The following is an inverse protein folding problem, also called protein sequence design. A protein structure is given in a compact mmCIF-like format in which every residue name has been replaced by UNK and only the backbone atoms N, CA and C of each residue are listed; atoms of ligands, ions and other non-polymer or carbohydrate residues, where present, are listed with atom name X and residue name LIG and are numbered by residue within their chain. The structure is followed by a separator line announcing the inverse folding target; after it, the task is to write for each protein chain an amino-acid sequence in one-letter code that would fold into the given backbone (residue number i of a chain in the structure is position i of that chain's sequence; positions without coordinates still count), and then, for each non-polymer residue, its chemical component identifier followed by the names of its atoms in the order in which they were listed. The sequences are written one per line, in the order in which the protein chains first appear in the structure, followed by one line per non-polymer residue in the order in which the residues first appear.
data_IF_097332772307
#
_entry.id   IF_097332772307
#
_cell.length_a   1.000
_cell.length_b   1.000
_cell.length_c   1.000
_cell.angle_alpha   90.00
_cell.angle_beta   90.00
_cell.angle_gamma   90.00
#
_symmetry.space_group_name_H-M   'P 1'
#
loop_
_entity.id
_entity.type
_entity.pdbx_description
1 polymer ?
#
# COMPACT_ATOMS: atom_id res chain seq x y z
N UNK A 1 -29.50 -11.79 3.50
CA UNK A 1 -28.10 -11.28 4.30
C UNK A 1 -27.50 -10.07 3.71
N UNK A 2 -27.31 -8.71 3.99
CA UNK A 2 -26.11 -7.85 3.80
C UNK A 2 -24.80 -8.96 3.65
N UNK A 3 -24.74 -9.07 2.74
CA UNK A 3 -23.30 -9.51 2.44
C UNK A 3 -21.90 -9.31 3.54
N UNK A 4 -20.96 -9.57 3.50
CA UNK A 4 -19.29 -9.10 4.08
C UNK A 4 -18.64 -9.48 3.29
N UNK A 5 -18.20 -7.88 2.75
CA UNK A 5 -16.91 -7.98 1.71
C UNK A 5 -15.59 -8.02 2.20
N UNK A 6 -14.81 -8.90 2.23
CA UNK A 6 -13.41 -8.22 2.25
C UNK A 6 -12.28 -7.71 1.64
N UNK A 7 -11.82 -7.13 1.45
CA UNK A 7 -11.06 -6.03 0.84
C UNK A 7 -9.46 -6.12 1.16
N UNK A 8 -8.44 -6.29 0.45
CA UNK A 8 -7.46 -6.74 0.84
C UNK A 8 -6.68 -4.67 0.37
N UNK A 9 -6.14 -4.07 1.09
CA UNK A 9 -5.75 -2.79 0.77
C UNK A 9 -4.38 -3.06 1.35
N UNK A 10 -3.12 -2.85 0.25
CA UNK A 10 -1.78 -2.59 0.16
C UNK A 10 -1.33 -2.08 -0.98
N UNK A 11 -0.04 -1.03 -0.72
CA UNK A 11 0.38 -0.14 -1.37
C UNK A 11 0.77 -1.04 -2.98
N UNK A 12 0.33 -0.05 -4.20
CA UNK A 12 1.07 -0.45 -5.44
C UNK A 12 1.68 0.43 -5.97
N UNK A 13 2.62 0.68 -6.63
CA UNK A 13 3.76 1.30 -6.73
C UNK A 13 4.17 2.89 -5.91
N UNK A 14 4.43 2.18 -4.23
CA UNK A 14 4.63 3.24 -3.23
C UNK A 14 3.44 3.99 -2.89
N UNK A 15 2.12 3.95 -3.28
CA UNK A 15 1.14 4.47 -3.46
C UNK A 15 -0.17 4.06 -3.07
N UNK A 16 -1.18 4.39 -1.93
CA UNK A 16 -2.28 3.52 -1.42
C UNK A 16 -3.24 3.70 -2.47
N UNK A 17 -3.61 2.25 -2.70
CA UNK A 17 -4.74 2.40 -4.26
C UNK A 17 -6.24 3.12 -3.91
N UNK A 18 -5.74 4.48 -4.03
CA UNK A 18 -7.03 5.54 -3.56
C UNK A 18 -8.63 4.99 -4.44
N UNK A 19 -8.50 4.84 -5.29
CA UNK A 19 -9.65 4.33 -6.22
C UNK A 19 -10.19 3.03 -6.08
N UNK A 20 -10.05 2.29 -5.21
CA UNK A 20 -10.36 0.69 -4.42
C UNK A 20 -10.68 1.29 -3.22
N UNK A 21 -9.89 1.92 -2.48
CA UNK A 21 -10.34 2.47 -1.16
C UNK A 21 -12.00 3.21 -0.99
N UNK A 22 -11.88 4.25 -2.03
CA UNK A 22 -13.14 4.90 -2.25
C UNK A 22 -14.63 4.20 -2.57
N UNK A 23 -14.54 2.96 -3.82
CA UNK A 23 -14.74 2.35 -4.20
C UNK A 23 -15.42 1.04 -2.55
N UNK A 24 -14.70 0.64 -2.07
CA UNK A 24 -14.84 -0.14 -1.16
C UNK A 24 -15.77 0.97 0.10
N UNK A 25 -15.55 2.04 0.21
CA UNK A 25 -16.21 2.68 1.16
C UNK A 25 -17.61 3.01 0.44
N UNK A 26 -17.39 3.49 -0.57
CA UNK A 26 -18.92 3.42 -1.41
C UNK A 26 -19.82 2.48 -1.59
N UNK A 27 -19.44 1.21 -1.07
CA UNK A 27 -20.32 0.16 -1.59
C UNK A 27 -20.93 -0.71 -0.11
N UNK A 28 -19.82 0.01 1.27
CA UNK A 28 -20.23 -0.01 2.52
C UNK A 28 -21.98 0.42 2.63
N UNK A 29 -22.89 1.39 1.93
CA UNK A 29 -23.94 1.49 1.70
C UNK A 29 -24.56 0.16 1.26
N UNK A 30 -24.21 -1.21 0.93
CA UNK A 30 -24.93 -2.34 0.90
C UNK A 30 -24.63 -3.36 1.60
N UNK A 31 -23.84 -2.93 2.72
CA UNK A 31 -23.51 -4.38 3.49
C UNK A 31 -21.95 -3.86 4.31
N UNK A 32 -21.48 -4.65 5.21
CA UNK A 32 -19.99 -4.23 5.77
C UNK A 32 -19.05 -4.72 4.63
N UNK A 33 -18.73 -3.96 4.81
CA UNK A 33 -16.65 -3.78 4.06
C UNK A 33 -15.64 -4.08 5.01
N UNK A 34 -14.61 -4.91 5.46
CA UNK A 34 -13.74 -4.93 5.74
C UNK A 34 -12.25 -4.70 4.90
N UNK A 35 -11.18 -3.38 5.40
CA UNK A 35 -10.51 -3.54 5.13
C UNK A 35 -9.42 -4.53 5.41
N UNK A 36 -8.23 -5.26 4.77
CA UNK A 36 -7.17 -6.08 6.16
C UNK A 36 -6.34 -4.70 5.32
N UNK A 37 -5.63 -3.90 6.06
CA UNK A 37 -4.72 -3.44 5.70
C UNK A 37 -3.41 -4.21 6.20
N UNK A 38 -2.71 -4.25 4.87
CA UNK A 38 -1.34 -5.03 4.22
C UNK A 38 -0.42 -3.70 3.95
N UNK A 39 0.61 -3.39 4.84
CA UNK A 39 1.62 -2.43 4.90
C UNK A 39 1.12 -1.40 4.68
N UNK A 40 -0.16 -0.67 4.71
CA UNK A 40 -1.10 0.79 4.98
C UNK A 40 -1.84 0.80 5.90
N UNK A 41 -1.27 2.19 6.63
CA UNK A 41 -1.71 2.39 8.04
C UNK A 41 -3.09 2.92 7.81
N UNK A 42 -4.11 3.00 8.89
CA UNK A 42 -5.61 3.83 8.69
C UNK A 42 -4.91 5.14 8.71
N UNK A 43 -4.11 6.16 9.37
CA UNK A 43 -3.97 7.11 8.73
C UNK A 43 -4.27 7.54 7.44
N UNK A 44 -3.29 6.75 6.37
CA UNK A 44 -3.51 6.96 4.75
C UNK A 44 -4.53 6.46 4.32
N UNK A 45 -5.21 5.38 4.69
CA UNK A 45 -6.89 5.54 4.42
C UNK A 45 -7.87 6.21 4.56
N UNK A 46 -7.33 7.20 6.02
CA UNK A 46 -8.50 7.77 6.07
C UNK A 46 -8.54 9.47 5.30
N UNK A 47 -7.45 9.72 5.11
CA UNK A 47 -6.85 10.99 4.09
C UNK A 47 -7.76 10.44 2.69
N UNK A 48 -7.08 9.15 2.13
CA UNK A 48 -8.26 9.29 0.78
C UNK A 48 -10.08 9.24 0.90
N UNK A 49 -10.43 8.42 2.41
CA UNK A 49 -11.85 8.48 2.51
C UNK A 49 -12.15 10.42 3.62
N UNK A 50 -11.77 10.95 3.57
CA UNK A 50 -11.95 12.41 4.12
C UNK A 50 -12.74 13.39 3.09
N UNK A 51 -12.20 13.18 1.67
CA UNK A 51 -13.12 14.03 0.74
C UNK A 51 -14.66 13.24 0.56
N UNK A 52 -14.36 11.57 0.22
CA UNK A 52 -15.74 10.93 0.26
C UNK A 52 -16.78 10.62 1.10
N UNK A 53 -16.16 10.84 2.78
CA UNK A 53 -17.25 10.49 3.32
C UNK A 53 -18.26 11.61 3.81
N UNK A 54 -18.25 13.04 3.42
CA UNK A 54 -19.34 13.85 3.60
C UNK A 54 -20.11 13.54 2.21
N UNK A 55 -19.35 13.11 1.33
CA UNK A 55 -20.96 12.91 0.53
C UNK A 55 -21.55 11.89 0.69
N UNK A 56 -21.69 11.04 1.58
CA UNK A 56 -22.30 9.44 1.58
C UNK A 56 -23.43 10.01 2.89
N UNK A 57 -24.51 9.20 2.65
CA UNK A 57 -25.53 8.99 3.79
C UNK A 57 -24.87 9.01 4.99
N UNK A 58 -25.24 9.39 6.31
CA UNK A 58 -24.49 8.98 7.62
C UNK A 58 -25.08 7.82 8.24
N UNK A 59 -26.10 6.95 7.59
CA UNK A 59 -26.85 5.46 7.83
C UNK A 59 -25.93 4.51 7.58
N UNK A 60 -25.06 4.53 6.79
CA UNK A 60 -23.83 3.79 5.97
C UNK A 60 -22.85 3.18 7.08
N UNK A 61 -23.11 1.43 7.10
CA UNK A 61 -22.39 1.15 8.15
C UNK A 61 -20.85 1.11 8.06
N UNK A 62 -20.29 1.88 6.67
CA UNK A 62 -18.78 2.32 6.56
C UNK A 62 -18.13 1.27 6.42
N UNK A 63 -16.83 1.09 6.74
CA UNK A 63 -15.57 0.05 6.54
C UNK A 63 -14.91 -0.04 8.02
N UNK A 64 -15.01 -1.31 7.80
CA UNK A 64 -13.86 -1.79 9.31
C UNK A 64 -12.50 -2.40 8.76
N UNK A 65 -11.51 -1.50 9.79
CA UNK A 65 -9.98 -1.96 9.15
C UNK A 65 -9.65 -3.02 10.24
N UNK A 66 -8.78 -4.07 9.96
CA UNK A 66 -8.38 -4.80 10.41
C UNK A 66 -6.48 -5.24 9.88
N UNK A 67 -5.49 -5.11 10.50
CA UNK A 67 -4.49 -5.32 9.98
C UNK A 67 -4.17 -6.81 9.94
N UNK A 68 -3.11 -6.85 8.42
CA UNK A 68 -3.07 -7.77 8.20
C UNK A 68 -2.52 -8.94 9.34
N UNK A 69 -1.76 -8.77 10.08
CA UNK A 69 -0.83 -9.32 11.85
C UNK A 69 -1.96 -9.33 12.99
N UNK A 70 -3.10 -8.96 12.48
CA UNK A 70 -3.92 -9.33 13.58
C UNK A 70 -4.69 -10.83 13.42
N UNK A 71 -3.88 -12.06 13.13
CA UNK A 71 -4.44 -13.18 12.50
C UNK A 71 -5.82 -13.35 13.49
N UNK A 72 -6.48 -13.20 14.70
CA UNK A 72 -7.98 -13.21 15.03
C UNK A 72 -8.77 -12.59 14.25
N UNK A 73 -8.51 -11.41 14.19
CA UNK A 73 -9.56 -10.42 13.23
C UNK A 73 -9.48 -10.79 11.83
N UNK A 74 -8.55 -11.04 11.43
CA UNK A 74 -8.31 -11.35 9.92
C UNK A 74 -9.25 -12.71 9.72
N UNK A 75 -9.14 -13.69 10.43
CA UNK A 75 -9.73 -14.95 10.48
C UNK A 75 -11.07 -14.56 10.79
N UNK A 76 -11.66 -13.79 11.71
CA UNK A 76 -13.15 -13.46 11.73
C UNK A 76 -13.55 -12.68 10.54
N UNK A 77 -12.97 -11.72 10.21
CA UNK A 77 -13.19 -11.30 8.72
C UNK A 77 -13.42 -11.98 7.68
N UNK A 78 -12.67 -13.09 7.02
CA UNK A 78 -12.36 -13.77 6.36
C UNK A 78 -14.05 -14.94 6.44
N UNK A 79 -13.87 -15.83 7.77
CA UNK A 79 -14.51 -16.17 8.04
C UNK A 79 -16.29 -16.15 7.92
N UNK A 80 -16.24 -14.76 8.19
CA UNK A 80 -17.71 -13.73 7.63
C UNK A 80 -18.36 -13.31 6.63
N UNK A 81 -16.75 -13.37 6.04
CA UNK A 81 -17.05 -12.93 4.32
C UNK A 81 -17.78 -13.50 3.43
N UNK A 82 -18.70 -12.83 2.22
CA UNK A 82 -19.17 -13.82 1.22
C UNK A 82 -18.16 -13.45 -0.14
N UNK A 83 -16.78 -12.58 -0.20
CA UNK A 83 -16.50 -12.41 -0.72
C UNK A 83 -14.82 -11.85 -0.32
N UNK A 84 -13.62 -12.28 -0.63
CA UNK A 84 -12.74 -11.90 -0.32
C UNK A 84 -11.81 -11.62 -1.45
N UNK A 85 -11.37 -9.80 -1.65
CA UNK A 85 -10.66 -9.71 -2.75
C UNK A 85 -9.15 -9.55 -2.11
N UNK A 86 -7.97 -10.27 -3.28
CA UNK A 86 -6.57 -10.55 -2.48
C UNK A 86 -5.73 -9.79 -3.16
N UNK A 87 -4.79 -8.99 -2.87
CA UNK A 87 -3.78 -8.91 -3.93
C UNK A 87 -2.07 -9.65 -3.24
N UNK A 88 -2.25 -10.36 -1.69
CA UNK A 88 -1.02 -10.87 -1.73
C UNK A 88 -0.96 -12.49 -1.43
N UNK A 89 -0.16 -12.81 -1.66
CA UNK A 89 -0.18 -14.46 -1.15
C UNK A 89 -0.47 -14.28 0.29
N UNK A 90 0.11 -13.67 1.36
CA UNK A 90 -0.55 -13.44 2.43
C UNK A 90 -2.20 -13.51 2.72
N UNK A 91 -2.61 -12.92 2.23
CA UNK A 91 -4.07 -12.91 2.35
C UNK A 91 -5.17 -14.29 1.79
N UNK A 92 -4.39 -14.12 0.50
CA UNK A 92 -4.77 -15.64 0.00
C UNK A 92 -4.56 -16.98 1.36
N UNK A 93 -3.21 -17.05 1.46
CA UNK A 93 -3.03 -18.43 2.54
C UNK A 93 -3.66 -18.08 3.87
N UNK A 94 -3.88 -16.98 4.09
CA UNK A 94 -4.69 -16.89 5.31
C UNK A 94 -6.61 -17.44 4.71
N UNK A 95 -6.75 -17.11 3.69
CA UNK A 95 -8.19 -17.21 3.07
C UNK A 95 -8.36 -18.93 2.85
N UNK A 96 -7.48 -19.44 2.19
CA UNK A 96 -7.16 -20.88 1.53
C UNK A 96 -6.98 -21.34 3.33
N UNK A 97 -6.66 -20.86 4.24
CA UNK A 97 -6.35 -22.37 5.55
C UNK A 97 -7.34 -21.81 6.75
N UNK A 98 -8.23 -21.15 6.30
CA UNK A 98 -9.32 -20.88 7.45
C UNK A 98 -10.67 -21.63 6.93
N UNK A 99 -10.93 -21.90 5.84
CA UNK A 99 -11.89 -23.51 5.65
C UNK A 99 -13.25 -22.87 5.30
N UNK A 100 -13.39 -21.43 5.50
CA UNK A 100 -14.43 -21.15 4.84
C UNK A 100 -14.23 -20.83 3.51
N UNK A 101 -15.94 -20.67 2.58
CA UNK A 101 -15.76 -20.84 1.02
C UNK A 101 -15.87 -19.25 0.78
N UNK A 102 -15.78 -18.28 0.95
CA UNK A 102 -15.95 -17.20 0.48
C UNK A 102 -15.46 -17.48 -1.06
N UNK A 103 -15.81 -16.50 -1.81
CA UNK A 103 -15.44 -16.55 -3.30
C UNK A 103 -14.28 -15.75 -3.29
N UNK A 104 -13.31 -15.85 -3.77
CA UNK A 104 -11.74 -15.66 -3.77
C UNK A 104 -11.36 -14.82 -5.14
N UNK A 105 -11.45 -13.25 -5.65
CA UNK A 105 -10.99 -12.63 -6.16
C UNK A 105 -9.66 -12.06 -6.21
N UNK A 106 -8.78 -12.34 -7.28
CA UNK A 106 -7.53 -11.53 -7.26
C UNK A 106 -7.68 -10.16 -7.72
N UNK A 107 -6.88 -9.39 -7.16
CA UNK A 107 -6.91 -8.11 -7.84
C UNK A 107 -5.66 -8.15 -8.59
N UNK A 108 -6.01 -7.89 -9.81
CA UNK A 108 -4.90 -7.35 -10.58
C UNK A 108 -4.39 -5.97 -10.48
N UNK A 109 -3.53 -5.82 -9.23
CA UNK A 109 -3.04 -4.55 -9.15
C UNK A 109 -1.83 -4.19 -10.47
N UNK A 110 -1.46 -3.35 -10.84
CA UNK A 110 -0.99 -3.15 -11.84
C UNK A 110 1.00 -3.30 -11.08
N UNK A 111 1.75 -4.26 -11.78
CA UNK A 111 3.02 -4.64 -11.41
C UNK A 111 3.62 -3.73 -11.20
N UNK A 112 4.90 -3.47 -10.11
CA UNK A 112 6.16 -2.75 -10.04
C UNK A 112 6.96 -2.57 -11.73
N UNK A 113 6.79 -1.42 -11.54
CA UNK A 113 8.09 -0.70 -12.85
C UNK A 113 9.25 -0.78 -11.05
N UNK A 114 10.24 -1.77 -11.82
CA UNK A 114 11.14 -1.54 -10.65
C UNK A 114 12.14 0.14 -11.38
N UNK A 115 11.90 0.78 -10.31
CA UNK A 115 11.88 2.48 -10.24
C UNK A 115 13.97 2.33 -10.00
N UNK A 116 14.23 0.94 -9.81
CA UNK A 116 15.97 0.49 -10.44
C UNK A 116 16.36 0.75 -11.80
N UNK A 117 15.38 0.68 -12.58
CA UNK A 117 16.17 1.31 -13.97
C UNK A 117 16.42 3.14 -14.22
N UNK A 118 15.51 3.47 -13.74
CA UNK A 118 15.89 5.08 -13.97
C UNK A 118 17.06 4.90 -12.92
N UNK A 119 17.30 5.21 -11.72
CA UNK A 119 18.36 5.12 -10.47
C UNK A 119 19.35 4.22 -11.44
N UNK A 120 19.55 3.15 -12.20
CA UNK A 120 20.71 2.95 -12.63
C UNK A 120 21.29 4.12 -14.39
N UNK A 121 20.41 4.32 -15.15
CA UNK A 121 20.28 5.56 -15.91
C UNK A 121 20.99 6.77 -15.25
N UNK A 122 20.84 7.18 -14.44
CA UNK A 122 21.71 8.29 -13.37
C UNK A 122 22.54 7.98 -12.97
N UNK A 123 23.06 6.76 -12.48
CA UNK A 123 24.41 6.19 -12.37
C UNK A 123 25.26 6.11 -13.00
N UNK A 124 25.24 5.92 -15.01
CA UNK A 124 26.16 6.07 -15.28
C UNK A 124 26.48 7.67 -16.01
N UNK A 125 25.92 8.60 -15.71
CA UNK A 125 26.06 10.11 -15.75
C UNK A 125 26.71 10.97 -15.22
N UNK A 126 26.74 10.63 -14.00
CA UNK A 126 27.89 11.34 -12.91
C UNK A 126 29.10 11.29 -13.55
N UNK A 127 29.73 11.69 -13.90
CA UNK A 127 31.47 11.95 -13.57
C UNK A 127 31.74 12.14 -12.72
N UNK A 128 33.29 11.32 -12.62
CA UNK A 128 33.63 10.78 -11.40
C UNK A 128 34.35 12.31 -10.71
N UNK A 129 33.93 12.40 -9.27
CA UNK A 129 34.47 13.47 -8.67
C UNK A 129 36.17 13.71 -9.23
N UNK A 130 36.17 15.17 -9.75
CA UNK A 130 37.83 14.73 -10.14
C UNK A 130 38.38 14.83 -8.93
N UNK A 131 38.74 13.56 -8.82
CA UNK A 131 40.23 13.72 -7.96
C UNK A 131 41.25 15.09 -8.02
N UNK A 132 40.98 16.15 -7.04
CA UNK A 132 42.03 16.99 -7.30
C UNK A 132 43.31 16.38 -6.50
N UNK A 133 43.98 16.18 -7.71
CA UNK A 133 45.75 15.60 -7.21
C UNK A 133 46.24 16.88 -5.99
N UNK A 134 46.18 16.34 -5.19
CA UNK A 134 47.23 17.62 -3.88
C UNK A 134 48.34 17.45 -4.11
N UNK A 135 48.85 16.71 -4.65
CA UNK A 135 50.47 16.32 -4.76
C UNK A 135 51.47 17.57 -5.96
N UNK A 136 50.93 18.12 -6.81
CA UNK A 136 51.30 19.18 -7.61
C UNK A 136 51.37 20.29 -7.75
N UNK A 137 50.75 21.44 -5.74
CA UNK A 137 50.55 22.51 -5.82
C UNK A 137 52.31 22.94 -5.14
N UNK A 138 53.35 22.91 -5.86
CA UNK A 138 54.52 23.72 -5.21
C UNK A 138 53.87 24.79 -4.59
N UNK A 139 54.47 25.21 -3.33
CA UNK A 139 54.53 26.41 -2.55
C UNK A 139 56.08 27.09 -2.89
N UNK A 140 55.45 28.36 -3.62
CA UNK A 140 56.84 29.21 -3.57
C UNK A 140 56.78 30.28 -2.00
N UNK A 141 57.85 30.14 -1.59
CA UNK A 141 57.94 30.55 -0.39
C UNK A 141 58.24 32.29 -1.00
N UNK A 142 56.91 32.95 0.15
CA UNK A 142 57.69 34.49 0.20
C UNK A 142 57.73 34.42 1.72
N UNK A 143 58.98 35.13 2.15
CA UNK A 143 59.17 35.76 3.30
C UNK A 143 58.74 37.26 3.67
N UNK A 144 58.31 37.07 4.53
CA UNK A 144 58.36 38.72 5.10
C UNK A 144 59.77 39.49 5.42
N UNK A 145 60.10 40.89 4.90
CA UNK A 145 60.46 41.67 5.78
C UNK A 145 59.99 42.72 5.58
#
# INVERSE_FOLDING_TARGET
MLGCSVIEIMPSNGRVPAELIEAGYRSSQYGLVVFILNNVTYQAVNLVLDPVVRTMPLSIPGVLYVKIGDEQRVREAVTSASIVYFASNSLYNFAANYGAAPKLVHLDLPPQSNDTDELSAIREHIPPPQTVDWHHHSFHHISAA
#
